data_IF_992141834143
#
_entry.id   IF_992141834143
#
_cell.length_a   1.000
_cell.length_b   1.000
_cell.length_c   1.000
_cell.angle_alpha   90.00
_cell.angle_beta   90.00
_cell.angle_gamma   90.00
#
_symmetry.space_group_name_H-M   'P 1'
#
loop_
_entity.id
_entity.type
_entity.pdbx_description
1 polymer ?
#
# COMPACT_ATOMS: atom_id res chain seq x y z
N UNK A 1 11.92 -23.81 -3.13
CA UNK A 1 12.83 -22.89 -2.09
C UNK A 1 11.84 -22.94 -0.81
N UNK A 2 11.88 -23.02 0.19
CA UNK A 2 11.24 -23.40 1.47
C UNK A 2 10.28 -22.21 1.91
N UNK A 3 8.69 -22.64 2.13
CA UNK A 3 7.90 -21.55 1.96
C UNK A 3 8.35 -20.97 3.40
N UNK A 4 8.72 -19.48 3.67
CA UNK A 4 8.61 -18.76 4.71
C UNK A 4 7.46 -19.31 5.93
N UNK A 5 8.48 -19.24 7.63
CA UNK A 5 7.82 -19.76 8.38
C UNK A 5 7.13 -19.28 9.42
N UNK A 6 6.00 -19.12 10.12
CA UNK A 6 6.15 -17.90 11.74
C UNK A 6 7.20 -17.68 12.48
N UNK A 7 8.11 -18.61 12.85
CA UNK A 7 9.50 -18.72 13.42
C UNK A 7 10.41 -17.69 12.53
N UNK A 8 9.92 -18.13 11.07
CA UNK A 8 11.05 -17.01 10.27
C UNK A 8 10.76 -15.53 10.08
N UNK A 9 9.46 -15.31 10.51
CA UNK A 9 9.20 -14.02 10.48
C UNK A 9 9.29 -13.68 12.07
N UNK A 10 9.43 -14.38 13.13
CA UNK A 10 9.72 -13.82 14.44
C UNK A 10 11.27 -13.44 14.76
N UNK A 11 11.62 -14.41 13.93
CA UNK A 11 13.63 -14.55 13.98
C UNK A 11 14.09 -13.44 13.04
N UNK A 12 13.35 -12.88 12.06
CA UNK A 12 13.38 -11.49 11.42
C UNK A 12 13.55 -10.24 11.97
N UNK A 13 12.02 -9.76 12.50
CA UNK A 13 12.00 -8.88 13.59
C UNK A 13 12.85 -8.84 14.44
N UNK A 14 13.45 -10.19 15.80
CA UNK A 14 14.35 -9.87 16.56
C UNK A 14 15.47 -9.66 15.98
N UNK A 15 15.75 -10.22 14.91
CA UNK A 15 17.38 -10.03 14.15
C UNK A 15 17.39 -7.96 13.82
N UNK A 16 16.13 -7.59 13.41
CA UNK A 16 16.20 -6.10 13.21
C UNK A 16 16.29 -5.43 14.63
N UNK A 17 15.85 -5.81 15.88
CA UNK A 17 16.51 -5.49 17.43
C UNK A 17 15.31 -5.05 17.88
N UNK A 18 13.66 -5.91 17.62
CA UNK A 18 12.68 -6.07 18.14
C UNK A 18 12.88 -6.77 19.36
N UNK A 19 11.92 -6.72 20.70
CA UNK A 19 12.12 -7.60 21.29
C UNK A 19 11.27 -8.59 21.43
N UNK A 20 11.46 -10.38 21.39
CA UNK A 20 10.88 -11.57 21.25
C UNK A 20 9.36 -11.07 21.61
N UNK A 21 8.97 -10.53 22.51
CA UNK A 21 7.57 -10.03 22.86
C UNK A 21 6.66 -9.22 21.71
N UNK A 22 7.61 -8.50 21.33
CA UNK A 22 7.04 -7.29 20.30
C UNK A 22 6.67 -8.04 18.90
N UNK A 23 8.00 -8.82 18.46
CA UNK A 23 8.04 -9.19 17.11
C UNK A 23 6.95 -10.33 17.30
N UNK A 24 6.52 -11.25 18.48
CA UNK A 24 5.46 -12.02 18.25
C UNK A 24 4.23 -11.27 18.38
N UNK A 25 3.77 -10.20 18.78
CA UNK A 25 2.64 -9.12 19.04
C UNK A 25 2.70 -8.73 17.49
N UNK A 26 3.31 -8.50 17.19
CA UNK A 26 3.48 -8.13 15.54
C UNK A 26 3.15 -8.79 14.53
N UNK A 27 3.63 -10.53 14.70
CA UNK A 27 3.27 -11.16 13.94
C UNK A 27 2.04 -11.75 14.02
N UNK A 28 1.16 -11.77 15.35
CA UNK A 28 -0.20 -12.07 15.68
C UNK A 28 -1.03 -11.39 14.93
N UNK A 29 -0.94 -10.13 15.59
CA UNK A 29 -1.19 -8.42 14.27
C UNK A 29 -1.51 -9.01 13.02
N UNK A 30 -0.55 -9.52 12.10
CA UNK A 30 -0.77 -9.51 10.99
C UNK A 30 -1.63 -10.82 10.70
N UNK A 31 -1.12 -12.07 11.52
CA UNK A 31 -2.21 -13.12 11.56
C UNK A 31 -3.78 -13.10 11.69
N UNK A 32 -3.72 -12.11 12.30
CA UNK A 32 -5.69 -11.36 12.54
C UNK A 32 -5.87 -11.15 11.22
N UNK A 33 -4.59 -10.14 10.87
CA UNK A 33 -5.17 -9.98 9.20
C UNK A 33 -5.26 -10.61 8.25
N UNK A 34 -5.47 -11.85 8.42
CA UNK A 34 -5.24 -12.93 7.44
C UNK A 34 -4.02 -13.04 6.77
N UNK A 35 -2.77 -12.56 6.92
CA UNK A 35 -1.75 -12.48 6.23
C UNK A 35 -0.91 -13.74 6.49
N UNK A 36 -0.36 -14.75 5.25
CA UNK A 36 0.30 -15.71 5.68
C UNK A 36 1.83 -15.31 5.92
N UNK A 37 2.94 -16.08 6.65
CA UNK A 37 4.53 -15.82 6.62
C UNK A 37 4.99 -15.09 5.06
N UNK A 38 4.65 -15.19 4.23
CA UNK A 38 5.34 -14.90 2.37
C UNK A 38 5.03 -13.52 2.92
N UNK A 39 3.30 -12.94 2.84
CA UNK A 39 2.84 -12.07 3.11
C UNK A 39 3.70 -11.17 4.26
N UNK A 40 3.48 -11.25 5.09
CA UNK A 40 3.95 -10.69 6.50
C UNK A 40 5.16 -10.13 5.97
N UNK A 41 6.01 -10.73 5.41
CA UNK A 41 7.78 -11.23 5.09
C UNK A 41 7.75 -9.67 4.48
N UNK A 42 6.48 -9.60 2.98
CA UNK A 42 6.70 -8.72 2.07
C UNK A 42 5.95 -7.29 2.40
N UNK A 43 5.17 -7.07 3.87
CA UNK A 43 4.54 -6.04 4.89
C UNK A 43 5.36 -5.50 5.63
N UNK A 44 6.66 -6.23 5.91
CA UNK A 44 7.98 -5.86 6.61
C UNK A 44 8.68 -5.54 6.04
N UNK A 45 9.34 -5.58 5.21
CA UNK A 45 10.50 -5.77 4.66
C UNK A 45 11.27 -5.75 3.03
N UNK A 46 9.91 -5.87 2.43
CA UNK A 46 9.95 -5.76 0.86
C UNK A 46 10.59 -4.28 0.61
N UNK A 47 11.65 -3.88 0.05
CA UNK A 47 12.10 -2.63 0.17
C UNK A 47 10.93 -1.87 -1.19
N UNK A 48 10.23 -2.44 -1.76
CA UNK A 48 9.15 -2.04 -2.80
C UNK A 48 8.17 -2.00 -2.42
N UNK A 49 7.44 -3.07 -1.32
CA UNK A 49 6.50 -3.32 -1.64
C UNK A 49 5.97 -3.59 0.08
N UNK A 50 7.11 -2.99 0.91
CA UNK A 50 6.42 -2.77 2.30
C UNK A 50 5.30 -1.59 2.74
N UNK A 51 4.64 -1.85 3.73
CA UNK A 51 3.72 -1.72 4.48
C UNK A 51 4.39 -0.43 5.28
N UNK A 52 4.54 0.93 4.60
CA UNK A 52 4.75 2.39 5.19
C UNK A 52 4.16 2.53 6.83
N UNK A 53 5.13 2.79 7.30
CA UNK A 53 4.78 3.01 8.71
C UNK A 53 5.41 4.16 9.37
N UNK A 54 4.42 5.31 10.08
CA UNK A 54 4.22 6.14 10.26
C UNK A 54 5.61 6.32 11.66
N UNK A 55 6.94 7.16 11.64
CA UNK A 55 7.36 7.02 12.57
C UNK A 55 7.61 8.17 14.08
N UNK A 56 6.48 8.85 14.11
CA UNK A 56 6.06 9.76 14.91
C UNK A 56 7.06 11.28 14.91
N UNK A 57 7.80 11.22 13.71
CA UNK A 57 8.53 12.25 12.98
C UNK A 57 8.03 13.12 12.06
N UNK A 58 7.36 14.69 11.87
CA UNK A 58 7.23 15.30 11.31
C UNK A 58 8.75 16.07 10.63
N UNK A 59 8.74 16.44 9.37
CA UNK A 59 9.38 17.18 8.34
C UNK A 59 8.28 18.35 7.35
N UNK A 60 8.43 19.18 7.31
CA UNK A 60 7.28 20.41 6.76
C UNK A 60 6.19 20.68 6.95
N UNK A 61 5.32 19.19 7.44
CA UNK A 61 4.56 19.05 7.74
C UNK A 61 3.70 17.59 7.57
N UNK A 62 4.82 17.38 6.90
CA UNK A 62 4.60 15.91 6.31
C UNK A 62 5.39 14.39 7.10
N UNK A 63 4.44 13.86 7.75
CA UNK A 63 4.63 12.22 8.68
C UNK A 63 6.10 11.92 7.58
N UNK A 64 7.21 11.39 8.35
CA UNK A 64 8.19 10.66 7.97
C UNK A 64 7.34 8.91 8.21
N UNK A 65 7.40 8.36 7.12
CA UNK A 65 7.21 6.84 7.02
C UNK A 65 8.50 6.31 6.69
N UNK A 66 8.80 5.01 7.27
CA UNK A 66 9.69 4.02 6.85
C UNK A 66 9.20 2.95 6.94
N UNK A 67 10.17 1.68 6.27
CA UNK A 67 10.01 0.23 6.08
C UNK A 67 9.91 -0.25 7.46
N UNK A 68 8.85 -1.60 7.53
CA UNK A 68 8.95 -2.06 9.09
C UNK A 68 10.36 -2.56 9.71
N UNK A 69 11.30 -3.03 9.06
CA UNK A 69 12.19 -3.44 9.81
C UNK A 69 12.73 -2.55 9.81
N UNK A 70 13.46 -1.15 9.28
CA UNK A 70 13.94 0.05 9.66
C UNK A 70 13.57 0.63 11.12
N UNK A 71 12.03 0.64 10.60
CA UNK A 71 11.44 1.56 11.74
C UNK A 71 11.85 0.73 13.24
N UNK A 72 11.90 -0.27 13.51
CA UNK A 72 12.30 -1.58 14.50
C UNK A 72 13.85 -1.45 14.54
N UNK A 73 14.77 -0.95 13.29
CA UNK A 73 16.26 -1.00 13.75
C UNK A 73 16.44 0.29 14.43
N UNK A 74 15.44 1.64 14.18
CA UNK A 74 15.34 2.72 14.77
C UNK A 74 15.14 2.62 16.30
N UNK A 75 14.36 1.46 16.46
CA UNK A 75 14.11 1.58 17.99
C UNK A 75 12.31 1.66 18.07
N UNK A 76 11.50 1.64 16.81
CA UNK A 76 9.89 2.15 16.70
C UNK A 76 9.12 0.68 16.55
N UNK A 77 9.63 -0.37 17.06
CA UNK A 77 8.85 -1.70 17.24
C UNK A 77 7.45 -1.45 17.61
N UNK A 78 7.66 -0.52 18.49
CA UNK A 78 6.17 0.09 19.10
C UNK A 78 5.23 0.30 17.80
N UNK A 79 5.84 1.61 17.55
CA UNK A 79 4.81 2.02 16.32
C UNK A 79 4.44 1.21 15.05
N UNK A 80 5.77 -0.47 14.80
CA UNK A 80 5.61 -1.03 13.71
C UNK A 80 4.24 -1.88 14.30
N UNK A 81 3.97 -2.43 15.43
CA UNK A 81 2.95 -3.30 16.30
C UNK A 81 1.10 -2.44 16.28
N UNK A 82 1.73 -1.39 16.59
CA UNK A 82 0.19 -0.43 16.21
C UNK A 82 -0.28 0.28 14.96
N UNK A 83 0.68 -0.32 13.94
CA UNK A 83 0.47 0.27 12.51
C UNK A 83 -0.04 -1.64 12.09
N UNK A 84 0.19 -2.67 12.49
CA UNK A 84 -0.04 -4.14 12.19
C UNK A 84 -1.42 -4.43 12.98
N UNK A 85 -1.85 -3.68 14.24
CA UNK A 85 -2.98 -3.74 15.20
C UNK A 85 -4.01 -3.10 14.28
N UNK A 86 -3.56 -1.72 14.00
CA UNK A 86 -4.60 -0.70 13.09
C UNK A 86 -5.03 -1.50 11.95
N UNK A 87 -3.96 -2.19 11.13
CA UNK A 87 -3.89 -3.11 9.87
C UNK A 87 -4.82 -4.19 10.12
N UNK A 88 -4.92 -4.86 11.41
CA UNK A 88 -5.30 -5.70 11.41
C UNK A 88 -7.49 -5.81 12.04
N UNK A 89 -7.32 -4.54 12.32
CA UNK A 89 -9.08 -4.14 12.59
C UNK A 89 -9.94 -3.00 11.40
N UNK A 90 -8.84 -3.02 10.50
CA UNK A 90 -9.23 -2.59 9.22
C UNK A 90 -10.55 -3.07 8.51
N UNK A 91 -11.14 -2.52 7.67
CA UNK A 91 -11.87 -3.45 6.71
C UNK A 91 -11.03 -4.42 5.50
N UNK A 92 -11.81 -5.23 5.13
CA UNK A 92 -11.07 -6.45 4.40
C UNK A 92 -10.53 -5.33 3.04
N UNK A 93 -11.41 -4.72 2.33
CA UNK A 93 -11.38 -3.66 1.51
C UNK A 93 -10.31 -2.37 1.80
N UNK A 94 -9.63 -2.31 3.01
CA UNK A 94 -8.89 -1.12 3.14
C UNK A 94 -7.64 -2.14 3.26
N UNK A 95 -7.67 -3.40 4.10
CA UNK A 95 -6.32 -3.82 3.49
C UNK A 95 -5.76 -4.23 2.52
N UNK A 96 -7.04 -4.87 1.64
CA UNK A 96 -6.89 -5.32 -0.11
C UNK A 96 -6.07 -3.91 -0.66
N UNK A 97 -6.70 -2.66 -0.46
CA UNK A 97 -6.52 -0.91 -0.97
C UNK A 97 -4.58 -1.15 -0.37
N UNK A 98 -4.52 -1.34 0.61
CA UNK A 98 -3.15 -0.89 1.16
C UNK A 98 -2.34 -1.65 0.68
N UNK A 99 -2.60 -3.30 -0.05
CA UNK A 99 -1.34 -4.37 -0.64
C UNK A 99 -1.69 -3.92 -1.67
N UNK A 100 -2.84 -3.23 -2.59
CA UNK A 100 -2.56 -3.27 -4.03
C UNK A 100 -2.01 -1.99 -4.43
N UNK A 101 -2.20 -0.93 -3.55
CA UNK A 101 -2.07 0.02 -4.10
C UNK A 101 -1.07 0.83 -3.40
N UNK A 102 -0.25 -0.11 -2.12
CA UNK A 102 1.43 0.32 -1.63
C UNK A 102 1.11 0.83 -1.04
N UNK A 103 0.28 1.60 0.06
CA UNK A 103 -0.09 2.77 0.79
C UNK A 103 -0.81 2.44 2.02
N UNK A 104 -0.29 3.09 2.93
CA UNK A 104 -1.14 3.07 4.95
C UNK A 104 -2.68 3.23 4.63
N UNK A 105 -3.01 2.58 5.65
CA UNK A 105 -4.30 2.61 5.95
C UNK A 105 -5.09 4.50 5.67
N UNK A 106 -3.78 5.65 6.38
CA UNK A 106 -4.33 6.48 6.16
C UNK A 106 -4.61 7.37 4.49
N UNK A 107 -3.54 6.71 3.85
CA UNK A 107 -3.64 7.18 2.26
C UNK A 107 -5.28 6.52 1.80
N UNK A 108 -5.77 5.26 2.43
CA UNK A 108 -6.47 4.95 1.54
C UNK A 108 -8.21 5.64 2.31
N UNK A 109 -8.25 5.59 3.59
CA UNK A 109 -9.09 6.54 4.30
C UNK A 109 -8.88 7.98 3.59
N UNK A 110 -7.77 8.87 3.00
CA UNK A 110 -8.07 9.94 2.78
C UNK A 110 -8.69 9.61 1.34
N UNK A 111 -8.26 8.96 0.23
CA UNK A 111 -8.80 8.23 -1.43
C UNK A 111 -10.44 8.21 -1.09
N UNK A 112 -10.39 7.36 0.14
CA UNK A 112 -12.35 6.78 0.57
C UNK A 112 -13.01 8.05 1.03
N UNK A 113 -12.59 8.84 1.39
CA UNK A 113 -13.16 10.27 2.14
C UNK A 113 -14.07 9.38 3.34
N UNK A 114 -13.95 8.11 4.00
CA UNK A 114 -14.92 7.46 4.40
C UNK A 114 -16.51 7.30 4.36
N UNK A 115 -16.22 7.31 2.89
CA UNK A 115 -17.95 6.99 1.70
C UNK A 115 -17.85 5.81 1.07
N UNK A 116 -18.61 4.21 1.40
CA UNK A 116 -18.74 3.76 0.77
C UNK A 116 -18.53 3.45 -0.04
N UNK A 117 -19.30 4.35 -0.95
CA UNK A 117 -19.91 4.08 -2.58
C UNK A 117 -18.38 4.47 -3.10
N UNK A 118 -17.23 5.01 -2.46
CA UNK A 118 -16.21 5.77 -3.02
C UNK A 118 -14.87 4.55 -2.82
N UNK A 119 -15.11 4.02 -1.44
CA UNK A 119 -14.30 2.62 -1.14
C UNK A 119 -14.69 1.59 -1.82
N UNK A 120 -16.60 1.56 -2.69
CA UNK A 120 -16.41 0.35 -3.95
C UNK A 120 -15.93 0.91 -4.85
N UNK A 121 -15.85 1.78 -5.66
CA UNK A 121 -15.34 2.19 -6.86
C UNK A 121 -13.50 2.34 -6.79
N UNK A 122 -13.27 2.44 -5.22
CA UNK A 122 -11.57 2.20 -5.17
C UNK A 122 -11.25 0.65 -5.25
N UNK A 123 -11.96 -0.13 -4.81
CA UNK A 123 -12.14 -1.35 -4.79
C UNK A 123 -12.30 -2.39 -6.53
N UNK A 124 -13.28 -1.38 -7.24
CA UNK A 124 -13.03 -1.84 -8.20
C UNK A 124 -12.14 -1.33 -9.32
N UNK A 125 -11.22 -0.40 -8.90
CA UNK A 125 -10.32 0.41 -10.00
C UNK A 125 -9.22 -0.50 -9.12
N UNK A 126 -9.06 -0.61 -8.17
CA UNK A 126 -7.72 -1.85 -7.53
C UNK A 126 -7.60 -3.18 -8.40
N UNK A 127 -9.34 -3.87 -8.67
CA UNK A 127 -9.51 -5.33 -9.58
C UNK A 127 -9.14 -4.88 -11.05
N UNK A 128 -9.83 -3.73 -11.33
CA UNK A 128 -9.18 -3.72 -12.87
C UNK A 128 -7.95 -3.52 -13.51
N UNK A 129 -7.14 -3.00 -12.36
CA UNK A 129 -6.00 -2.84 -12.58
C UNK A 129 -5.16 -3.71 -12.35
N UNK A 130 -5.05 -5.04 -11.22
CA UNK A 130 -4.90 -6.03 -10.87
C UNK A 130 -5.01 -7.09 -11.77
N UNK A 131 -6.38 -6.79 -12.93
CA UNK A 131 -6.81 -7.99 -13.71
C UNK A 131 -5.45 -7.59 -14.75
N UNK A 132 -5.55 -6.43 -14.78
CA UNK A 132 -4.67 -6.13 -16.31
C UNK A 132 -2.82 -6.15 -16.23
N UNK A 133 -2.37 -6.05 -14.99
CA UNK A 133 -1.03 -5.58 -14.49
C UNK A 133 -0.73 -6.81 -13.75
N UNK A 134 -1.53 -7.58 -13.12
CA UNK A 134 -0.90 -9.16 -12.63
C UNK A 134 -0.25 -8.91 -11.16
N UNK A 135 0.72 -7.72 -10.90
CA UNK A 135 1.35 -7.20 -10.00
C UNK A 135 1.02 -6.04 -8.73
N UNK A 136 1.01 -6.12 -7.64
CA UNK A 136 0.66 -4.57 -7.60
C UNK A 136 1.92 -3.77 -7.20
N UNK A 137 3.19 -3.94 -7.47
CA UNK A 137 4.13 -2.98 -7.53
C UNK A 137 3.87 -1.73 -9.11
N UNK A 138 3.37 -2.89 -9.62
CA UNK A 138 2.67 -2.77 -11.55
C UNK A 138 1.34 -1.85 -11.50
N UNK A 139 0.85 -2.09 -10.56
CA UNK A 139 -0.26 -1.43 -10.14
C UNK A 139 0.14 0.06 -9.63
N UNK A 140 0.61 0.37 -8.67
CA UNK A 140 1.07 1.50 -8.23
C UNK A 140 1.97 1.96 -8.87
N UNK A 141 2.77 1.61 -9.35
CA UNK A 141 3.09 2.17 -10.81
C UNK A 141 2.69 2.96 -12.22
N UNK A 142 1.20 2.04 -12.16
CA UNK A 142 0.57 2.70 -13.20
C UNK A 142 -0.08 4.03 -12.63
N UNK A 143 -0.84 3.75 -11.39
CA UNK A 143 -1.00 4.74 -10.59
C UNK A 143 -0.73 5.98 -10.50
N UNK A 144 0.59 5.85 -10.32
CA UNK A 144 1.82 7.12 -9.80
C UNK A 144 2.39 7.58 -11.20
N UNK A 145 2.10 7.13 -12.68
CA UNK A 145 2.24 7.21 -13.99
C UNK A 145 0.97 8.57 -14.55
N UNK A 146 2.01 9.72 -14.80
CA UNK A 146 1.20 11.07 -15.50
C UNK A 146 0.20 10.48 -16.66
N UNK A 147 -0.76 10.77 -16.83
CA UNK A 147 -1.80 10.42 -17.82
C UNK A 147 -1.37 11.42 -19.21
N UNK A 148 -1.57 10.46 -20.40
CA UNK A 148 -0.91 11.38 -21.80
C UNK A 148 -2.20 11.71 -22.30
N UNK A 149 -2.02 11.84 -23.31
CA UNK A 149 -2.64 12.65 -24.95
C UNK A 149 -3.82 13.41 -24.52
N UNK A 150 -4.98 13.23 -24.68
CA UNK A 150 -6.56 14.08 -24.35
C UNK A 150 -6.33 14.25 -23.06
N UNK A 151 -5.77 13.86 -22.16
CA UNK A 151 -5.76 13.88 -20.61
C UNK A 151 -4.79 15.00 -20.33
N UNK A 152 -5.05 15.99 -19.21
CA UNK A 152 -4.10 16.67 -18.44
C UNK A 152 -2.61 16.15 -18.21
N UNK A 153 -1.62 16.31 -19.21
CA UNK A 153 0.04 15.78 -19.38
C UNK A 153 0.50 15.71 -17.86
N UNK A 154 0.13 16.58 -17.05
CA UNK A 154 0.40 16.90 -15.35
C UNK A 154 -0.01 15.68 -14.36
N UNK A 155 -0.99 15.61 -14.90
CA UNK A 155 -2.08 15.00 -14.08
C UNK A 155 -1.81 13.43 -14.11
N UNK A 156 -1.33 12.89 -12.61
CA UNK A 156 -1.31 11.45 -12.67
C UNK A 156 -2.70 10.73 -12.51
N UNK A 157 -2.82 9.05 -12.73
CA UNK A 157 -3.82 8.34 -12.62
C UNK A 157 -4.86 8.09 -11.38
N UNK A 158 -3.65 8.35 -10.10
CA UNK A 158 -3.99 8.61 -9.07
C UNK A 158 -4.90 10.03 -8.33
N UNK A 159 -4.21 10.91 -9.24
CA UNK A 159 -4.68 12.41 -8.85
C UNK A 159 -6.01 12.01 -9.43
N UNK A 160 -6.38 11.74 -10.42
CA UNK A 160 -7.87 11.40 -10.84
C UNK A 160 -8.63 10.44 -9.80
N UNK A 161 -8.33 9.81 -9.36
CA UNK A 161 -8.84 9.02 -8.22
C UNK A 161 -8.57 9.45 -7.07
N UNK A 162 -8.43 10.36 -6.50
CA UNK A 162 -8.26 11.30 -5.40
C UNK A 162 -9.12 12.13 -5.17
N UNK A 163 -9.80 12.75 -6.57
CA UNK A 163 -10.95 13.73 -6.62
C UNK A 163 -12.36 13.21 -6.99
N UNK A 164 -12.70 14.22 -7.28
CA UNK A 164 -14.04 13.84 -8.08
C UNK A 164 -14.19 13.07 -8.89
N UNK A 165 -13.27 12.80 -9.20
CA UNK A 165 -12.97 11.88 -10.94
C UNK A 165 -13.05 11.00 -10.65
N UNK A 166 -13.04 10.16 -9.71
CA UNK A 166 -12.62 8.55 -9.11
C UNK A 166 -13.58 7.88 -10.80
N UNK A 167 -15.42 8.15 -10.08
CA UNK A 167 -16.11 7.77 -11.33
C UNK A 167 -15.22 7.54 -12.63
N UNK A 168 -15.13 8.91 -13.15
CA UNK A 168 -14.55 8.73 -14.59
C UNK A 168 -13.06 8.39 -14.62
N UNK A 169 -12.29 7.69 -13.74
CA UNK A 169 -11.19 6.94 -14.11
C UNK A 169 -11.34 5.43 -13.76
N UNK A 170 -12.76 5.61 -12.91
CA UNK A 170 -12.88 3.65 -13.29
C UNK A 170 -13.58 3.57 -14.54
N UNK A 171 -14.80 4.13 -15.09
CA UNK A 171 -15.10 4.06 -15.84
C UNK A 171 -13.95 3.95 -17.25
N UNK A 172 -12.74 4.91 -17.61
CA UNK A 172 -11.61 5.09 -18.34
C UNK A 172 -11.03 3.44 -18.51
N UNK A 173 -10.69 2.99 -17.24
CA UNK A 173 -9.94 1.75 -16.99
C UNK A 173 -11.45 0.81 -17.13
N UNK A 174 -12.47 0.98 -17.17
CA UNK A 174 -13.39 -0.21 -17.25
C UNK A 174 -13.51 -0.45 -18.93
N UNK A 175 -13.52 0.91 -19.51
CA UNK A 175 -13.54 0.84 -21.12
C UNK A 175 -12.31 0.44 -21.87
N UNK A 176 -11.63 1.12 -21.39
CA UNK A 176 -10.15 0.80 -21.98
C UNK A 176 -9.42 1.99 -22.40
N UNK A 177 -10.54 2.95 -22.19
CA UNK A 177 -9.61 4.54 -22.75
C UNK A 177 -8.57 4.69 -22.07
N UNK A 178 -7.78 4.16 -20.81
CA UNK A 178 -6.91 4.33 -20.38
C UNK A 178 -6.33 3.08 -20.79
N UNK A 179 -5.39 2.70 -21.90
CA UNK A 179 -4.35 1.56 -21.21
C UNK A 179 -3.30 1.44 -20.68
N UNK A 180 -3.57 0.98 -18.95
CA UNK A 180 -2.60 1.28 -18.22
C UNK A 180 -1.31 0.10 -18.44
N UNK A 181 -0.76 -0.57 -19.44
CA UNK A 181 0.26 -1.42 -19.99
C UNK A 181 1.21 -0.74 -20.56
N UNK A 182 0.66 0.01 -21.36
CA UNK A 182 0.82 1.29 -22.33
C UNK A 182 0.98 2.79 -21.99
N UNK A 183 0.43 3.39 -20.98
CA UNK A 183 0.48 4.30 -19.90
C UNK A 183 2.09 3.79 -18.77
N UNK A 184 1.98 3.01 -18.06
CA UNK A 184 3.56 2.38 -17.50
C UNK A 184 4.73 2.51 -18.15
N UNK A 185 4.70 2.33 -19.59
CA UNK A 185 5.49 1.84 -20.21
C UNK A 185 6.30 3.14 -20.74
N UNK A 186 5.27 4.01 -20.63
CA UNK A 186 5.41 5.63 -21.56
C UNK A 186 5.27 6.79 -21.02
N UNK A 187 4.96 7.17 -20.07
CA UNK A 187 4.31 7.79 -19.08
C UNK A 187 5.48 8.63 -18.29
N UNK A 188 5.86 9.63 -17.86
CA UNK A 188 6.63 9.65 -17.26
C UNK A 188 6.02 9.73 -15.46
N UNK A 189 6.74 8.33 -14.32
CA UNK A 189 6.62 7.91 -13.32
C UNK A 189 6.93 9.18 -12.04
N UNK A 190 6.15 9.17 -11.46
CA UNK A 190 6.35 10.42 -10.21
C UNK A 190 6.02 9.73 -9.19
N UNK A 191 6.90 9.47 -7.80
CA UNK A 191 6.75 9.14 -6.49
C UNK A 191 6.75 10.30 -5.70
N UNK A 192 5.49 10.92 -5.91
CA UNK A 192 5.26 11.55 -4.58
C UNK A 192 4.27 11.07 -3.55
N UNK A 193 4.61 11.52 -3.16
CA UNK A 193 3.37 10.27 -2.22
C UNK A 193 1.85 9.99 -1.37
N UNK A 194 1.25 9.29 -0.97
CA UNK A 194 -0.05 9.34 -1.02
C UNK A 194 -0.69 10.36 -0.12
#
# INVERSE_FOLDING_TARGET
>A
MSRATRADVVTLLTAEGAATEEAEAIVVALERAELNPPQMRRWLADSARAYTVSVGATVHGVDLKQVPTHAIEAGRADAVQDAAERFAAAAPEERMLCLTFLCDLDAVRRLSRGEDERLQLLCEAAGLLRGKLKKDIAVNEALQTTLSGNFDDTTRLVDWMSDDRLAEAVEALRTGAIDVVELRKRGPLHFVGW
#
